data_IF_262695017182
#
_entry.id   IF_262695017182
#
_cell.length_a   1.000
_cell.length_b   1.000
_cell.length_c   1.000
_cell.angle_alpha   90.00
_cell.angle_beta   90.00
_cell.angle_gamma   90.00
#
_symmetry.space_group_name_H-M   'P 1'
#
loop_
_entity.id
_entity.type
_entity.pdbx_description
1 polymer ?
#
# COMPACT_ATOMS: atom_id res chain seq x y z
N UNK A 1 -20.20 9.95 73.28
CA UNK A 1 -19.01 9.84 73.67
C UNK A 1 -18.20 9.71 72.40
N UNK A 2 -17.83 10.55 71.12
CA UNK A 2 -17.14 10.48 70.27
C UNK A 2 -15.35 9.91 70.62
N UNK A 3 -15.15 8.80 70.30
CA UNK A 3 -13.63 8.55 70.37
C UNK A 3 -12.51 8.91 68.89
N UNK A 4 -11.90 9.88 69.26
CA UNK A 4 -11.31 10.35 68.21
C UNK A 4 -10.00 9.28 68.26
N UNK A 5 -10.19 8.91 66.95
CA UNK A 5 -8.53 7.88 66.27
C UNK A 5 -7.57 8.86 66.13
N UNK A 6 -6.63 8.18 67.29
CA UNK A 6 -5.75 9.15 67.02
C UNK A 6 -5.01 8.88 65.31
N UNK A 7 -4.76 9.69 64.64
CA UNK A 7 -4.14 9.77 63.09
C UNK A 7 -2.40 9.43 63.75
N UNK A 8 -2.20 8.27 62.94
CA UNK A 8 -1.11 7.36 63.06
C UNK A 8 0.07 8.16 62.19
N UNK A 9 0.68 9.04 62.62
CA UNK A 9 1.88 9.69 62.09
C UNK A 9 2.71 8.88 61.41
N UNK A 10 2.39 7.55 60.61
CA UNK A 10 3.47 6.54 59.62
C UNK A 10 4.59 7.28 59.03
N UNK A 11 5.59 8.09 60.06
CA UNK A 11 6.98 8.46 59.19
C UNK A 11 6.88 7.85 57.66
N UNK A 12 7.13 8.65 56.29
CA UNK A 12 7.00 7.54 54.83
C UNK A 12 8.35 7.14 55.50
N UNK A 13 8.33 5.92 54.69
CA UNK A 13 9.74 4.95 54.45
C UNK A 13 10.24 5.51 53.70
N UNK A 14 11.93 5.23 54.58
CA UNK A 14 12.81 5.49 54.33
C UNK A 14 13.36 5.89 52.88
N UNK A 15 13.24 4.62 52.02
CA UNK A 15 12.99 4.79 50.48
C UNK A 15 12.21 5.95 49.62
N UNK A 16 10.92 6.21 50.27
CA UNK A 16 10.15 7.41 49.51
C UNK A 16 11.27 8.69 50.04
N UNK A 17 11.42 9.25 51.18
CA UNK A 17 12.19 10.39 51.52
C UNK A 17 13.26 10.63 50.69
N UNK A 18 14.32 9.33 50.62
CA UNK A 18 15.64 9.71 49.71
C UNK A 18 15.12 9.82 48.08
N UNK A 19 13.64 9.45 47.60
CA UNK A 19 13.43 9.60 46.40
C UNK A 19 12.67 11.23 45.94
N UNK A 20 12.54 11.86 47.15
CA UNK A 20 11.82 12.59 47.38
C UNK A 20 13.32 13.56 47.34
N UNK A 21 14.12 13.48 47.79
CA UNK A 21 15.45 14.64 48.20
C UNK A 21 16.06 14.76 47.01
N UNK A 22 16.34 13.42 46.13
CA UNK A 22 16.97 13.47 44.93
C UNK A 22 15.93 13.67 43.73
N UNK A 23 14.52 13.99 44.14
CA UNK A 23 13.37 14.29 42.69
C UNK A 23 13.85 14.99 41.81
N UNK A 24 14.69 16.53 41.64
CA UNK A 24 14.63 17.16 41.11
C UNK A 24 15.91 16.61 39.72
N UNK A 25 17.15 15.98 40.29
CA UNK A 25 18.00 14.98 39.78
C UNK A 25 17.01 13.94 38.88
N UNK A 26 16.26 13.17 39.68
CA UNK A 26 15.60 12.37 38.54
C UNK A 26 14.45 12.78 37.65
N UNK A 27 13.82 13.95 37.96
CA UNK A 27 13.40 14.75 36.91
C UNK A 27 13.64 15.05 35.92
N UNK A 28 14.97 15.72 36.22
CA UNK A 28 16.07 16.04 34.86
C UNK A 28 16.21 14.93 33.68
N UNK A 29 16.90 14.24 35.07
CA UNK A 29 17.26 12.69 34.53
C UNK A 29 16.39 12.19 33.52
N UNK A 30 14.74 12.03 33.92
CA UNK A 30 13.93 11.41 32.98
C UNK A 30 13.22 12.41 31.61
N UNK A 31 13.66 13.85 32.05
CA UNK A 31 13.55 14.99 31.24
C UNK A 31 14.37 14.61 29.77
N UNK A 32 15.75 14.34 30.24
CA UNK A 32 16.68 14.08 29.27
C UNK A 32 16.43 12.48 28.54
N UNK A 33 16.17 11.49 29.05
CA UNK A 33 15.71 10.36 28.52
C UNK A 33 14.47 10.61 27.87
N UNK A 34 13.57 11.19 28.34
CA UNK A 34 12.58 11.78 27.09
C UNK A 34 12.71 12.34 25.92
N UNK A 35 13.72 13.55 25.56
CA UNK A 35 14.24 14.03 24.40
C UNK A 35 14.87 12.87 23.70
N UNK A 36 15.74 12.19 24.39
CA UNK A 36 16.57 11.17 23.54
C UNK A 36 15.55 10.26 22.97
N UNK A 37 14.69 9.52 23.55
CA UNK A 37 13.57 8.87 23.04
C UNK A 37 12.77 9.40 22.21
N UNK A 38 12.49 10.35 22.13
CA UNK A 38 11.93 11.25 21.01
C UNK A 38 12.48 11.40 19.60
N UNK A 39 14.09 12.13 20.01
CA UNK A 39 14.85 11.60 18.54
C UNK A 39 14.77 9.99 18.19
N UNK A 40 15.07 9.50 19.28
CA UNK A 40 14.83 7.58 18.48
C UNK A 40 13.88 7.33 17.94
N UNK A 41 12.41 8.33 18.04
CA UNK A 41 11.28 7.34 17.60
C UNK A 41 10.93 8.79 16.40
N UNK A 42 11.51 9.78 16.52
CA UNK A 42 12.02 10.44 14.66
C UNK A 42 12.70 10.27 13.77
N UNK A 43 13.83 9.33 14.66
CA UNK A 43 14.59 8.66 13.12
C UNK A 43 14.02 7.39 13.27
N UNK A 44 14.06 7.54 11.93
CA UNK A 44 12.74 6.89 11.21
C UNK A 44 12.90 5.25 11.22
N UNK A 45 14.43 4.14 11.76
CA UNK A 45 14.81 3.47 12.05
C UNK A 45 13.51 2.76 12.96
N UNK A 46 13.03 3.38 14.06
CA UNK A 46 12.13 3.24 14.91
C UNK A 46 10.53 3.42 14.97
N UNK A 47 10.45 4.68 13.83
CA UNK A 47 9.11 5.20 13.92
C UNK A 47 8.34 4.33 12.55
N UNK A 48 8.81 3.79 11.58
CA UNK A 48 8.19 2.56 10.65
C UNK A 48 7.39 1.52 11.49
N UNK A 49 7.83 0.91 12.90
CA UNK A 49 7.32 -0.45 13.61
C UNK A 49 6.02 0.10 14.66
N UNK A 50 6.06 2.07 14.75
CA UNK A 50 4.92 2.63 15.28
C UNK A 50 3.74 3.06 14.91
N UNK A 51 3.68 2.85 13.47
CA UNK A 51 2.78 3.41 12.93
C UNK A 51 1.45 2.73 12.39
N UNK A 52 0.39 2.84 13.81
CA UNK A 52 -0.77 1.91 13.62
C UNK A 52 -1.76 3.09 12.54
N UNK A 53 -2.28 2.46 11.70
CA UNK A 53 -3.47 2.69 11.19
C UNK A 53 -4.77 2.20 11.37
N UNK A 54 -4.86 2.51 11.56
CA UNK A 54 -6.40 2.18 11.74
C UNK A 54 -7.71 1.76 10.66
N UNK A 55 -7.48 1.97 9.59
CA UNK A 55 -7.75 1.89 7.70
C UNK A 55 -6.96 1.67 7.12
N UNK A 56 -5.69 1.37 7.34
CA UNK A 56 -4.71 1.22 5.88
C UNK A 56 -3.87 -0.71 6.14
N UNK A 57 -3.76 -1.43 5.54
CA UNK A 57 -3.68 -2.61 5.34
C UNK A 57 -2.47 -2.53 5.99
N UNK A 58 -2.64 -3.59 6.72
CA UNK A 58 -1.91 -4.07 7.84
C UNK A 58 -0.29 -3.87 7.18
N UNK A 59 0.66 -3.23 8.14
CA UNK A 59 1.82 -2.26 8.24
C UNK A 59 3.23 -3.41 7.75
N UNK A 60 2.79 -4.75 7.54
CA UNK A 60 3.19 -5.68 7.22
C UNK A 60 2.80 -6.52 6.21
N UNK A 61 1.90 -6.27 5.48
CA UNK A 61 1.57 -6.70 4.18
C UNK A 61 1.60 -6.04 2.32
N UNK A 62 2.25 -5.11 3.37
CA UNK A 62 2.85 -3.92 1.89
C UNK A 62 4.46 -4.48 1.48
N UNK A 63 4.67 -4.51 0.26
CA UNK A 63 5.61 -4.84 -0.32
C UNK A 63 5.65 -3.26 -0.75
N UNK A 64 6.71 -2.18 -0.16
CA UNK A 64 7.17 -1.20 -0.17
C UNK A 64 7.63 -0.80 -1.89
N UNK A 65 8.66 -2.16 -1.85
CA UNK A 65 9.60 -2.12 -3.00
C UNK A 65 8.69 -2.76 -4.21
N UNK A 66 9.15 -2.41 -5.24
CA UNK A 66 8.75 -3.09 -6.51
C UNK A 66 10.37 -3.56 -6.37
N UNK A 67 10.10 -5.14 -7.16
CA UNK A 67 11.07 -5.82 -7.36
C UNK A 67 11.71 -6.06 -8.66
N UNK A 68 11.28 -6.27 -9.36
CA UNK A 68 10.59 -6.51 -11.39
C UNK A 68 11.14 -5.38 -11.82
N UNK A 69 12.39 -4.86 -12.28
CA UNK A 69 12.64 -4.01 -12.80
C UNK A 69 12.95 -4.62 -14.22
N UNK A 70 13.42 -5.62 -14.31
CA UNK A 70 13.59 -6.11 -16.12
C UNK A 70 12.22 -6.47 -16.46
N UNK A 71 11.78 -6.59 -15.90
CA UNK A 71 9.69 -6.97 -16.80
C UNK A 71 9.86 -5.37 -17.17
N UNK A 72 10.02 -4.50 -16.34
CA UNK A 72 9.27 -3.04 -16.54
C UNK A 72 10.34 -2.82 -17.51
N UNK A 73 11.53 -2.69 -17.37
CA UNK A 73 12.33 -2.75 -18.74
C UNK A 73 12.24 -3.26 -20.06
N UNK A 74 11.32 -4.18 -20.37
CA UNK A 74 11.45 -5.45 -21.38
C UNK A 74 9.73 -4.99 -21.68
N UNK A 75 8.91 -4.21 -21.28
CA UNK A 75 7.69 -4.08 -21.66
C UNK A 75 7.68 -2.27 -22.16
N UNK A 76 8.96 -1.93 -21.21
CA UNK A 76 9.34 -0.58 -22.16
C UNK A 76 9.78 -0.35 -23.65
N UNK A 77 10.78 -1.28 -23.59
CA UNK A 77 11.42 -1.83 -24.97
C UNK A 77 10.32 -2.40 -26.06
N UNK A 78 9.65 -3.31 -25.59
CA UNK A 78 8.22 -4.03 -26.56
C UNK A 78 7.55 -2.46 -26.77
N UNK A 79 7.08 -1.85 -26.05
CA UNK A 79 6.23 -0.80 -26.35
C UNK A 79 6.75 0.49 -26.95
N UNK A 80 8.26 0.62 -26.86
CA UNK A 80 9.15 1.68 -27.34
C UNK A 80 9.29 1.30 -29.01
N UNK A 81 9.24 -0.21 -29.47
CA UNK A 81 8.83 -0.51 -31.10
C UNK A 81 7.86 0.10 -31.61
N UNK A 82 6.34 -0.11 -31.03
CA UNK A 82 5.14 -0.11 -31.10
C UNK A 82 4.59 1.31 -31.33
N UNK A 83 5.78 2.47 -30.19
CA UNK A 83 4.73 3.47 -29.92
C UNK A 83 3.95 4.56 -30.75
N UNK A 84 4.57 4.46 -32.40
CA UNK A 84 3.75 4.91 -32.93
C UNK A 84 2.50 4.78 -33.95
N UNK A 85 2.02 3.63 -33.44
CA UNK A 85 0.57 2.95 -34.04
C UNK A 85 -0.12 2.60 -32.75
N UNK A 86 -1.07 3.00 -32.36
CA UNK A 86 -2.33 2.82 -31.45
C UNK A 86 -3.41 1.84 -31.47
N UNK A 87 -3.44 0.97 -32.38
CA UNK A 87 -3.71 -0.08 -32.80
C UNK A 87 -2.87 -1.32 -32.44
N UNK A 88 -1.52 -1.35 -32.64
CA UNK A 88 -0.71 -2.58 -31.94
C UNK A 88 -0.16 -2.20 -30.65
N UNK A 89 -0.46 -1.04 -30.17
CA UNK A 89 -0.29 -0.58 -28.78
C UNK A 89 -1.38 -1.33 -28.28
N UNK A 90 -2.68 -0.93 -28.48
CA UNK A 90 -3.92 -1.70 -27.77
C UNK A 90 -3.76 -2.99 -28.47
N UNK A 91 -3.24 -4.25 -29.32
CA UNK A 91 -3.51 -5.49 -29.18
C UNK A 91 -2.13 -5.54 -28.55
N UNK A 92 -1.04 -5.76 -27.89
CA UNK A 92 -0.30 -5.57 -27.47
C UNK A 92 -0.95 -5.57 -25.96
N UNK A 93 -1.17 -4.72 -25.48
CA UNK A 93 -2.46 -4.50 -23.72
C UNK A 93 -2.74 -5.45 -23.76
N UNK A 94 -3.92 -5.95 -24.70
CA UNK A 94 -4.80 -7.23 -24.63
C UNK A 94 -4.17 -8.42 -24.76
N UNK A 95 -2.77 -8.47 -25.65
CA UNK A 95 -2.16 -9.82 -25.63
C UNK A 95 -1.39 -10.27 -23.91
N UNK A 96 -1.16 -9.05 -23.41
CA UNK A 96 -0.34 -9.22 -22.11
C UNK A 96 -1.26 -9.57 -21.08
N UNK A 97 -2.56 -8.61 -21.19
CA UNK A 97 -3.29 -9.69 -20.34
C UNK A 97 -3.78 -10.44 -20.39
N UNK A 98 -4.20 -11.22 -21.71
CA UNK A 98 -3.82 -12.87 -21.89
C UNK A 98 -2.88 -13.93 -21.14
N UNK A 99 -1.45 -13.23 -21.45
CA UNK A 99 -0.55 -14.24 -20.91
C UNK A 99 -0.81 -13.91 -19.24
N UNK A 100 -0.99 -12.80 -18.91
CA UNK A 100 -0.60 -12.74 -16.97
C UNK A 100 -1.98 -13.53 -16.59
N UNK A 101 -3.08 -14.23 -17.56
CA UNK A 101 -4.54 -14.45 -17.29
C UNK A 101 -5.44 -13.62 -16.61
N UNK A 102 -5.56 -12.68 -16.77
CA UNK A 102 -6.53 -11.48 -16.29
C UNK A 102 -7.68 -11.46 -17.33
N UNK A 103 -8.49 -11.23 -16.72
CA UNK A 103 -10.48 -11.41 -17.83
C UNK A 103 -9.91 -9.76 -18.13
N UNK A 104 -9.42 -10.23 -19.43
CA UNK A 104 -9.51 -8.68 -20.40
C UNK A 104 -10.78 -8.56 -21.44
N UNK A 105 -11.41 -7.17 -21.50
CA UNK A 105 -12.22 -6.89 -22.33
C UNK A 105 -12.03 -5.30 -23.42
N UNK A 106 -12.51 -5.56 -24.69
CA UNK A 106 -12.57 -4.29 -25.81
C UNK A 106 -13.96 -3.57 -25.22
N UNK A 107 -14.15 -2.69 -25.32
CA UNK A 107 -15.06 -1.65 -25.04
C UNK A 107 -15.24 -0.65 -26.56
N UNK A 108 -15.61 -0.80 -27.30
CA UNK A 108 -15.58 0.37 -28.66
C UNK A 108 -16.86 1.19 -28.17
N UNK A 109 -16.82 2.36 -28.59
CA UNK A 109 -17.32 3.68 -28.46
C UNK A 109 -17.12 4.68 -29.36
N UNK A 110 -18.60 5.26 -29.51
CA UNK A 110 -18.31 6.40 -30.19
C UNK A 110 -18.87 8.08 -29.92
N UNK A 111 -17.49 8.90 -30.21
CA UNK A 111 -17.72 9.96 -29.81
C UNK A 111 -18.70 11.06 -30.50
N UNK A 112 -19.76 11.39 -29.72
CA UNK A 112 -20.59 12.74 -29.95
C UNK A 112 -20.19 13.80 -30.61
N UNK A 113 -20.88 14.00 -31.72
CA UNK A 113 -20.11 15.78 -32.59
C UNK A 113 -19.43 16.43 -32.08
N UNK A 114 -20.08 16.78 -30.76
CA UNK A 114 -19.91 18.24 -30.01
C UNK A 114 -18.90 17.90 -29.22
N UNK A 115 -18.11 16.66 -29.36
CA UNK A 115 -16.96 16.21 -28.44
C UNK A 115 -15.35 15.80 -29.29
N UNK A 116 -15.45 16.31 -30.97
CA UNK A 116 -14.96 15.74 -31.66
C UNK A 116 -13.54 17.13 -31.70
N UNK A 117 -12.56 16.88 -31.01
CA UNK A 117 -11.65 17.61 -31.45
C UNK A 117 -10.51 17.23 -32.60
N UNK A 118 -10.63 16.07 -33.16
CA UNK A 118 -9.94 15.72 -34.18
C UNK A 118 -10.98 14.52 -34.91
N UNK A 119 -11.34 14.06 -36.16
CA UNK A 119 -12.10 13.82 -36.81
C UNK A 119 -12.56 12.51 -36.91
N UNK A 120 -11.57 11.76 -35.58
CA UNK A 120 -11.56 10.22 -35.37
C UNK A 120 -13.15 10.08 -34.93
N UNK A 121 -14.07 9.63 -35.32
CA UNK A 121 -15.82 9.59 -34.50
C UNK A 121 -15.36 8.16 -33.54
N UNK A 122 -14.54 7.11 -33.99
CA UNK A 122 -14.76 5.78 -32.90
C UNK A 122 -13.82 5.75 -32.02
N UNK A 123 -13.47 5.29 -31.09
CA UNK A 123 -12.90 5.12 -29.88
C UNK A 123 -13.27 3.44 -29.39
N UNK A 124 -11.54 3.04 -28.58
CA UNK A 124 -11.74 1.52 -28.17
C UNK A 124 -10.73 2.09 -27.01
N UNK A 125 -11.69 1.37 -25.90
CA UNK A 125 -10.93 1.09 -24.26
C UNK A 125 -10.74 -0.49 -24.49
N UNK A 126 -9.56 -0.70 -23.82
CA UNK A 126 -9.51 -2.47 -23.11
C UNK A 126 -9.33 -1.97 -21.83
N UNK A 127 -9.31 -3.12 -20.90
CA UNK A 127 -9.36 -3.33 -19.68
C UNK A 127 -9.25 -4.27 -18.95
N UNK A 128 -8.53 -4.98 -17.67
CA UNK A 128 -8.34 -5.95 -17.07
C UNK A 128 -9.22 -6.33 -16.36
N UNK A 129 -9.82 -6.89 -15.62
CA UNK A 129 -10.54 -7.15 -14.56
C UNK A 129 -9.88 -8.50 -13.33
N UNK A 130 -8.68 -7.88 -12.02
CA UNK A 130 -8.18 -8.45 -11.48
C UNK A 130 -9.61 -8.93 -10.19
N UNK A 131 -9.85 -9.84 -10.06
CA UNK A 131 -10.80 -10.14 -8.79
C UNK A 131 -10.01 -10.66 -7.20
N UNK A 132 -10.47 -9.96 -6.46
CA UNK A 132 -9.58 -10.16 -5.22
C UNK A 132 -10.35 -11.42 -4.64
N UNK A 133 -9.63 -12.30 -3.85
CA UNK A 133 -10.03 -13.73 -3.22
C UNK A 133 -11.04 -13.86 -2.39
N UNK A 134 -11.40 -12.75 -1.60
CA UNK A 134 -11.60 -12.81 -0.53
C UNK A 134 -12.58 -12.09 0.19
N UNK A 135 -13.17 -10.79 -0.60
CA UNK A 135 -14.00 -9.88 -0.70
C UNK A 135 -14.76 -9.55 -1.26
N UNK A 136 -16.24 -10.04 -0.71
CA UNK A 136 -17.29 -9.75 -1.70
C UNK A 136 -17.10 -8.20 -2.52
N UNK A 137 -17.75 -7.96 -3.43
CA UNK A 137 -17.19 -7.44 -4.70
C UNK A 137 -18.00 -6.54 -4.49
N UNK A 138 -17.85 -5.32 -3.14
CA UNK A 138 -18.46 -3.99 -2.55
C UNK A 138 -17.67 -3.12 -2.88
N UNK A 139 -16.00 -3.56 -3.09
CA UNK A 139 -15.14 -2.29 -3.36
C UNK A 139 -14.02 -2.70 -4.51
N UNK A 140 -13.98 -1.56 -5.00
CA UNK A 140 -13.32 -1.77 -6.77
C UNK A 140 -12.20 -0.61 -6.86
N UNK A 141 -10.89 -0.74 -7.17
CA UNK A 141 -9.87 -0.07 -7.79
C UNK A 141 -9.85 0.21 -9.10
N UNK A 142 -10.11 1.27 -9.60
CA UNK A 142 -9.77 1.73 -11.01
C UNK A 142 -8.48 2.07 -11.33
N UNK A 143 -7.66 1.46 -12.11
CA UNK A 143 -6.39 2.09 -12.83
C UNK A 143 -6.55 2.47 -14.12
N UNK A 144 -6.49 3.86 -14.26
CA UNK A 144 -6.87 4.23 -15.99
C UNK A 144 -5.92 5.23 -16.55
N UNK A 145 -5.26 4.58 -17.78
CA UNK A 145 -4.07 5.18 -18.00
C UNK A 145 -4.03 5.69 -19.37
N UNK A 146 -3.67 6.75 -20.00
CA UNK A 146 -4.17 7.15 -21.19
C UNK A 146 -3.06 6.33 -22.43
N UNK A 147 -3.66 6.23 -23.14
CA UNK A 147 -3.17 4.81 -24.57
C UNK A 147 -1.44 5.73 -25.12
N UNK A 148 -1.42 7.10 -24.60
CA UNK A 148 -0.46 8.35 -25.02
C UNK A 148 0.75 8.21 -24.66
N UNK A 149 1.07 7.36 -23.53
CA UNK A 149 2.14 7.33 -22.60
C UNK A 149 2.39 5.90 -22.20
N UNK A 150 3.68 5.69 -23.23
CA UNK A 150 4.39 4.42 -22.60
C UNK A 150 4.71 3.66 -21.52
N UNK A 151 5.32 4.86 -20.82
CA UNK A 151 5.81 4.38 -19.24
C UNK A 151 4.46 4.14 -18.38
N UNK A 152 3.46 4.93 -18.66
CA UNK A 152 2.21 5.14 -17.86
C UNK A 152 1.96 3.64 -18.44
N UNK A 153 1.25 3.16 -19.13
CA UNK A 153 1.33 2.14 -19.92
C UNK A 153 2.14 0.62 -18.77
N UNK A 154 3.40 0.59 -19.14
CA UNK A 154 4.39 -0.96 -18.96
C UNK A 154 4.12 -0.70 -17.46
N UNK A 155 4.29 0.70 -16.65
CA UNK A 155 4.29 0.56 -15.24
C UNK A 155 2.62 -0.08 -14.54
N UNK A 156 1.45 0.17 -15.03
CA UNK A 156 0.37 -0.40 -15.26
C UNK A 156 -0.03 -1.55 -15.66
N UNK A 157 0.66 -2.52 -16.96
CA UNK A 157 0.95 -3.73 -16.84
C UNK A 157 1.76 -5.00 -16.01
N UNK A 158 2.89 -4.37 -15.78
CA UNK A 158 3.91 -4.69 -14.50
C UNK A 158 3.12 -4.94 -13.46
N UNK A 159 2.41 -3.64 -13.11
CA UNK A 159 1.38 -3.80 -11.49
C UNK A 159 0.35 -4.56 -11.81
N UNK A 160 -0.45 -5.03 -13.06
CA UNK A 160 -1.51 -5.64 -12.97
C UNK A 160 -1.25 -7.29 -12.96
N UNK A 161 0.46 -7.70 -13.48
CA UNK A 161 1.22 -8.52 -13.73
C UNK A 161 1.27 -9.20 -11.85
N UNK A 162 1.87 -8.18 -11.10
CA UNK A 162 2.27 -8.08 -9.76
C UNK A 162 1.12 -8.59 -9.18
N UNK A 163 -0.30 -7.89 -9.10
CA UNK A 163 -1.18 -8.00 -8.41
C UNK A 163 -1.85 -9.12 -8.97
N UNK A 164 -1.74 -9.57 -10.20
CA UNK A 164 -2.36 -11.28 -10.55
C UNK A 164 -1.40 -12.36 -9.66
N UNK A 165 -0.28 -12.20 -10.19
CA UNK A 165 0.93 -13.14 -9.40
C UNK A 165 0.31 -13.75 -7.76
N UNK A 166 0.45 -12.08 -7.02
CA UNK A 166 0.01 -11.76 -5.72
C UNK A 166 -1.03 -12.66 -5.10
N UNK A 167 -1.83 -12.50 -6.52
CA UNK A 167 -4.20 -13.12 -6.18
C UNK A 167 -3.40 -15.02 -5.99
N UNK A 168 -2.82 -15.31 -7.01
CA UNK A 168 -2.82 -16.56 -7.26
C UNK A 168 -1.91 -17.24 -6.25
N UNK A 169 -0.72 -16.48 -5.92
CA UNK A 169 0.23 -17.24 -4.86
C UNK A 169 -0.73 -17.57 -3.40
N UNK A 170 -2.10 -16.11 -2.91
CA UNK A 170 -2.85 -16.70 -1.89
C UNK A 170 -3.53 -17.64 -1.98
N UNK A 171 -3.99 -18.11 -2.89
CA UNK A 171 -5.03 -19.22 -3.37
C UNK A 171 -3.90 -20.56 -3.29
N UNK A 172 -2.90 -20.42 -3.80
CA UNK A 172 -2.43 -21.47 -3.89
C UNK A 172 -1.87 -22.14 -2.05
N UNK A 173 -2.01 -21.40 -1.15
CA UNK A 173 -1.19 -21.18 0.00
C UNK A 173 -2.53 -21.92 0.98
N UNK A 174 -3.55 -20.89 0.75
CA UNK A 174 -4.85 -20.94 1.68
C UNK A 174 -5.48 -22.73 1.37
N UNK A 175 -5.27 -23.29 -0.27
CA UNK A 175 -5.63 -24.28 -0.47
C UNK A 175 -5.00 -25.41 0.32
N UNK A 176 -3.32 -25.15 0.20
CA UNK A 176 -3.12 -26.31 0.97
C UNK A 176 -2.96 -26.63 2.64
N UNK A 177 -3.67 -25.63 3.24
CA UNK A 177 -3.92 -25.56 4.91
C UNK A 177 -5.33 -25.87 4.84
N UNK A 178 -6.52 -26.05 3.84
CA UNK A 178 -7.68 -26.86 3.54
C UNK A 178 -7.79 -28.21 4.13
N UNK A 179 -6.44 -28.76 3.56
CA UNK A 179 -6.14 -30.43 2.95
C UNK A 179 -5.51 -30.97 4.56
N UNK A 180 -5.02 -30.24 4.91
CA UNK A 180 -4.65 -30.81 6.68
C UNK A 180 -5.41 -30.43 7.70
#
# INVERSE_FOLDING_TARGET
>A
MLRTRSIRSSQPPAFLMNIIKHSALIGFLFFVLAIIYTFLLISGEIGEYTKIQENALLAGLVDERWHDINKLSQLLEDLGEIKNNQIEIRNFIFDEFVKMRVEVYRQKFKLLPSFKLNNTSNGENIYGIIRAFRASPVEAILLAVPTTSIESIAVALAFADYAKETSDEFISSNSLALVT
#
